data_IF_180652305331
#
_entry.id   IF_180652305331
#
_cell.length_a   1.000
_cell.length_b   1.000
_cell.length_c   1.000
_cell.angle_alpha   90.00
_cell.angle_beta   90.00
_cell.angle_gamma   90.00
#
_symmetry.space_group_name_H-M   'P 1'
#
loop_
_entity.id
_entity.type
_entity.pdbx_description
1 polymer ?
#
# COMPACT_ATOMS: atom_id res chain seq x y z
N UNK A 1 -20.24 7.96 -11.55
CA UNK A 1 -21.85 7.08 -11.61
C UNK A 1 -21.34 5.77 -10.37
N UNK A 2 -22.08 5.25 -9.44
CA UNK A 2 -21.63 4.21 -8.87
C UNK A 2 -21.98 3.07 -9.59
N UNK A 3 -20.49 2.00 -8.75
CA UNK A 3 -20.66 0.77 -9.45
C UNK A 3 -21.71 -0.68 -9.31
N UNK A 4 -22.18 -0.72 -10.90
CA UNK A 4 -23.31 -1.77 -10.54
C UNK A 4 -23.13 -3.13 -9.37
N UNK A 5 -23.74 -3.78 -9.15
CA UNK A 5 -23.56 -5.05 -8.31
C UNK A 5 -22.52 -6.48 -8.91
N UNK A 6 -23.21 -6.39 -10.35
CA UNK A 6 -22.41 -7.18 -11.16
C UNK A 6 -20.73 -6.36 -11.40
N UNK A 7 -20.46 -5.31 -11.07
CA UNK A 7 -18.90 -4.84 -10.94
C UNK A 7 -18.20 -5.16 -9.99
N UNK A 8 -18.53 -5.71 -8.85
CA UNK A 8 -17.83 -5.74 -7.36
C UNK A 8 -17.26 -7.01 -7.16
N UNK A 9 -17.25 -8.29 -7.83
CA UNK A 9 -16.63 -8.94 -7.99
C UNK A 9 -14.88 -8.45 -8.68
N UNK A 10 -15.31 -7.53 -10.02
CA UNK A 10 -14.32 -7.48 -10.90
C UNK A 10 -13.32 -6.19 -10.28
N UNK A 11 -14.21 -5.41 -9.47
CA UNK A 11 -13.59 -4.68 -8.85
C UNK A 11 -12.61 -5.37 -7.52
N UNK A 12 -13.19 -6.00 -6.19
CA UNK A 12 -12.61 -6.75 -5.82
C UNK A 12 -11.03 -7.08 -5.91
N UNK A 13 -11.46 -8.71 -7.55
CA UNK A 13 -10.11 -9.13 -7.52
C UNK A 13 -8.98 -8.02 -8.32
N UNK A 14 -9.31 -7.35 -8.86
CA UNK A 14 -8.33 -6.13 -9.26
C UNK A 14 -7.59 -5.77 -8.20
N UNK A 15 -8.69 -5.14 -7.20
CA UNK A 15 -7.90 -3.99 -6.25
C UNK A 15 -6.97 -5.38 -5.16
N UNK A 16 -7.67 -6.77 -4.79
CA UNK A 16 -6.77 -8.00 -4.09
C UNK A 16 -5.27 -7.91 -4.96
N UNK A 17 -5.26 -8.44 -6.30
CA UNK A 17 -3.99 -8.31 -7.05
C UNK A 17 -3.56 -6.97 -6.63
N UNK A 18 -3.81 -6.27 -7.01
CA UNK A 18 -2.83 -4.78 -6.94
C UNK A 18 -2.60 -4.55 -5.35
N UNK A 19 -3.03 -5.01 -4.14
CA UNK A 19 -2.72 -5.17 -3.09
C UNK A 19 -1.67 -5.67 -2.34
N UNK A 20 -1.75 -7.39 -3.28
CA UNK A 20 -0.69 -8.21 -2.88
C UNK A 20 0.33 -7.57 -3.19
N UNK A 21 0.38 -7.53 -4.63
CA UNK A 21 1.45 -7.16 -5.46
C UNK A 21 2.10 -6.02 -5.09
N UNK A 22 1.32 -4.57 -4.17
CA UNK A 22 2.05 -3.41 -3.41
C UNK A 22 2.55 -3.92 -2.43
N UNK A 23 2.22 -5.01 -1.62
CA UNK A 23 2.55 -5.42 -0.29
C UNK A 23 4.32 -5.65 -0.17
N UNK A 24 4.29 -7.00 -1.50
CA UNK A 24 5.34 -7.32 -1.40
C UNK A 24 6.11 -6.27 -2.37
N UNK A 25 6.03 -5.53 -2.94
CA UNK A 25 7.11 -4.40 -3.28
C UNK A 25 7.53 -3.27 -1.97
N UNK A 26 6.63 -2.74 -1.62
CA UNK A 26 6.89 -2.21 -0.70
C UNK A 26 7.61 -2.39 0.42
N UNK A 27 7.48 -3.68 1.09
CA UNK A 27 8.28 -4.35 1.70
C UNK A 27 9.60 -4.82 1.46
N UNK A 28 9.73 -5.20 0.25
CA UNK A 28 10.82 -5.19 -0.27
C UNK A 28 11.75 -4.33 -0.65
N UNK A 29 10.91 -2.79 -1.02
CA UNK A 29 12.47 -2.06 -0.96
C UNK A 29 12.22 -1.53 0.53
N UNK A 30 11.54 -1.46 1.26
CA UNK A 30 11.64 -0.57 2.56
C UNK A 30 13.02 -1.63 3.78
N UNK A 31 12.58 -2.84 3.11
CA UNK A 31 13.48 -3.85 3.63
C UNK A 31 15.29 -3.71 3.11
N UNK A 32 15.19 -3.21 1.79
CA UNK A 32 16.75 -2.91 0.81
C UNK A 32 17.28 -1.94 1.54
N UNK A 33 16.09 -1.01 1.26
CA UNK A 33 16.60 0.73 1.80
C UNK A 33 16.91 1.14 3.06
N UNK A 34 16.27 0.48 3.99
CA UNK A 34 15.94 1.03 5.41
C UNK A 34 16.51 0.25 6.36
N UNK A 35 16.05 -1.20 6.27
CA UNK A 35 16.02 -1.99 7.36
C UNK A 35 17.64 -2.95 7.26
N UNK A 36 17.64 -3.71 5.75
CA UNK A 36 19.13 -4.26 5.42
C UNK A 36 20.32 -3.49 5.93
N UNK A 37 20.23 -1.92 5.43
CA UNK A 37 21.64 -1.39 5.32
C UNK A 37 21.94 -1.11 7.22
N UNK A 38 20.74 -1.66 8.07
CA UNK A 38 21.75 -1.42 9.57
C UNK A 38 21.52 -2.02 10.20
N UNK A 39 21.64 -3.84 9.42
CA UNK A 39 21.88 -4.75 9.53
C UNK A 39 20.37 -5.39 10.24
N UNK A 40 19.11 -4.85 9.82
CA UNK A 40 18.10 -6.01 10.13
C UNK A 40 17.81 -7.00 9.29
N UNK A 41 16.56 -7.62 9.78
CA UNK A 41 15.81 -8.74 8.69
C UNK A 41 14.87 -7.99 8.90
N UNK A 42 14.19 -8.53 7.55
CA UNK A 42 12.51 -8.83 7.40
C UNK A 42 11.76 -9.06 8.43
N UNK A 43 11.86 -10.18 9.20
CA UNK A 43 10.77 -10.20 10.40
C UNK A 43 11.10 -9.08 11.70
N UNK A 44 12.36 -8.17 11.77
CA UNK A 44 11.70 -6.95 12.28
C UNK A 44 11.26 -5.63 11.94
N UNK A 45 11.28 -5.77 10.12
CA UNK A 45 10.36 -5.09 9.92
C UNK A 45 8.76 -5.21 10.22
N UNK A 46 8.49 -6.47 9.84
CA UNK A 46 7.12 -7.37 10.09
C UNK A 46 6.78 -6.59 11.94
N UNK A 47 7.83 -7.28 12.56
CA UNK A 47 7.80 -6.93 14.05
C UNK A 47 7.45 -5.62 14.36
N UNK A 48 7.97 -4.19 13.88
CA UNK A 48 7.14 -3.53 13.97
C UNK A 48 6.13 -3.18 13.47
N UNK A 49 5.25 -2.99 12.58
CA UNK A 49 4.16 -3.47 12.17
C UNK A 49 3.15 -3.89 13.01
N UNK A 50 3.65 -5.11 13.49
CA UNK A 50 3.00 -5.67 14.90
C UNK A 50 2.60 -4.98 15.86
N UNK A 51 3.91 -4.37 16.10
CA UNK A 51 4.25 -2.73 17.68
C UNK A 51 3.24 -2.16 17.00
N UNK A 52 3.65 -1.23 15.64
CA UNK A 52 2.67 -0.13 15.62
C UNK A 52 0.92 -0.15 15.71
N UNK A 53 0.27 -1.76 15.13
CA UNK A 53 -0.53 -2.09 15.24
C UNK A 53 -1.43 -2.40 16.65
N UNK A 54 -0.60 -3.27 17.12
CA UNK A 54 -1.18 -4.30 18.33
C UNK A 54 -0.34 -3.28 20.12
N UNK A 55 0.82 -2.67 19.63
CA UNK A 55 1.18 -1.87 20.70
C UNK A 55 2.38 -2.83 21.10
N UNK A 56 3.36 -2.17 22.02
CA UNK A 56 4.70 -3.13 22.62
C UNK A 56 4.87 -4.07 23.18
N UNK A 57 3.43 -4.45 23.61
CA UNK A 57 3.40 -5.70 24.36
C UNK A 57 3.44 -7.08 23.29
N UNK A 58 3.15 -6.70 22.27
CA UNK A 58 3.46 -7.82 21.37
C UNK A 58 4.29 -8.29 21.03
N UNK A 59 5.86 -7.41 21.12
CA UNK A 59 6.65 -7.89 21.16
C UNK A 59 7.45 -8.84 21.76
N UNK A 60 6.93 -8.95 22.74
CA UNK A 60 7.29 -10.77 23.68
C UNK A 60 6.75 -11.76 22.89
N UNK A 61 6.11 -11.96 22.33
CA UNK A 61 5.33 -12.47 21.39
C UNK A 61 6.07 -13.35 20.31
N UNK A 62 6.94 -14.66 19.97
CA UNK A 62 7.48 -14.88 18.88
C UNK A 62 6.54 -15.10 17.44
N UNK A 63 5.64 -14.91 17.48
CA UNK A 63 4.66 -14.46 16.66
C UNK A 63 4.41 -13.41 16.14
N UNK A 64 5.01 -12.50 16.40
CA UNK A 64 4.83 -10.89 16.13
C UNK A 64 5.43 -10.68 14.79
N UNK A 65 6.33 -11.37 13.95
CA UNK A 65 6.37 -11.12 12.81
C UNK A 65 5.80 -11.60 12.08
N UNK A 66 4.74 -12.57 12.35
CA UNK A 66 3.85 -13.00 11.62
C UNK A 66 2.06 -12.34 11.21
N UNK A 67 2.30 -11.80 12.79
CA UNK A 67 1.25 -10.96 12.50
C UNK A 67 1.29 -9.50 11.79
N UNK A 68 2.72 -9.21 12.18
CA UNK A 68 2.61 -7.82 11.16
C UNK A 68 2.42 -8.25 9.72
N UNK A 69 2.91 -9.17 9.25
CA UNK A 69 3.32 -9.43 8.06
C UNK A 69 1.51 -9.05 7.79
N UNK A 70 0.91 -10.35 8.35
CA UNK A 70 -0.77 -10.29 8.00
C UNK A 70 -1.65 -8.42 8.10
N UNK A 71 -1.05 -7.91 9.19
CA UNK A 71 -1.49 -6.72 9.18
C UNK A 71 -0.96 -5.97 7.81
N UNK A 72 0.20 -5.65 7.98
CA UNK A 72 0.85 -5.33 6.54
C UNK A 72 0.06 -5.42 5.41
N UNK A 73 -0.34 -6.86 4.86
CA UNK A 73 -0.44 -7.27 3.54
C UNK A 73 -2.07 -7.36 3.57
N UNK A 74 -3.12 -6.90 4.91
CA UNK A 74 -4.88 -6.66 4.98
C UNK A 74 -4.71 -5.03 5.15
N UNK A 75 -3.73 -4.16 5.62
CA UNK A 75 -3.92 -3.05 4.77
C UNK A 75 -3.15 -2.71 3.51
N UNK A 76 -2.86 -3.07 2.85
CA UNK A 76 -2.32 -2.55 1.65
C UNK A 76 -3.59 -3.57 0.63
N UNK A 77 -4.12 -5.07 1.04
CA UNK A 77 -5.32 -5.26 0.31
C UNK A 77 -6.17 -4.16 0.45
N UNK A 78 -7.19 -3.65 1.70
CA UNK A 78 -7.78 -2.21 1.67
C UNK A 78 -7.06 -1.02 0.66
N UNK A 79 -6.26 -0.76 0.71
CA UNK A 79 -5.60 0.13 0.04
C UNK A 79 -5.75 -0.30 -1.61
N UNK A 80 -5.44 -1.42 -1.90
CA UNK A 80 -5.38 -1.89 -3.32
C UNK A 80 -7.00 -1.67 -3.84
N UNK A 81 -7.66 -2.51 -3.18
CA UNK A 81 -9.45 -2.33 -3.17
C UNK A 81 -9.84 -0.57 -3.19
N UNK A 82 -9.71 0.02 -2.25
CA UNK A 82 -9.62 1.43 -2.07
C UNK A 82 -9.75 2.19 -3.78
N UNK A 83 -8.43 1.89 -4.01
CA UNK A 83 -7.59 2.55 -5.74
C UNK A 83 -8.78 1.42 -6.55
N UNK A 84 -8.92 0.48 -6.72
CA UNK A 84 -10.01 -0.06 -7.81
C UNK A 84 -11.68 0.81 -7.46
N UNK A 85 -12.19 0.42 -6.78
CA UNK A 85 -12.88 1.55 -5.89
C UNK A 85 -13.40 2.58 -6.87
N UNK A 86 -12.14 3.52 -6.24
CA UNK A 86 -12.05 4.85 -7.33
C UNK A 86 -11.99 5.11 -8.54
N UNK A 87 -10.91 4.45 -9.13
CA UNK A 87 -11.18 4.03 -10.54
C UNK A 87 -12.59 3.30 -11.00
N UNK A 88 -12.98 2.61 -10.74
CA UNK A 88 -14.46 2.32 -11.16
C UNK A 88 -15.39 3.54 -11.35
N UNK A 89 -15.37 4.34 -10.06
CA UNK A 89 -16.36 5.38 -10.35
C UNK A 89 -16.00 6.54 -10.85
N UNK A 90 -14.54 6.72 -11.10
CA UNK A 90 -14.15 7.83 -11.83
C UNK A 90 -12.69 7.13 -12.63
N UNK A 91 -13.30 7.01 -14.06
CA UNK A 91 -12.46 5.90 -14.99
C UNK A 91 -11.10 7.03 -15.79
N UNK A 92 -11.51 8.01 -15.52
CA UNK A 92 -10.08 9.05 -15.89
C UNK A 92 -8.72 8.45 -14.96
N UNK A 93 -9.13 7.64 -13.59
CA UNK A 93 -8.01 7.73 -12.70
C UNK A 93 -7.58 6.39 -12.98
N UNK A 94 -7.95 5.30 -13.95
CA UNK A 94 -7.25 4.34 -15.03
C UNK A 94 -6.52 4.61 -15.59
N UNK A 95 -7.11 5.86 -16.57
CA UNK A 95 -6.50 5.94 -18.02
C UNK A 95 -5.33 7.04 -17.82
N UNK A 96 -5.03 7.67 -16.39
CA UNK A 96 -4.16 8.43 -16.37
C UNK A 96 -3.51 7.75 -14.79
N UNK A 97 -3.15 6.38 -15.30
CA UNK A 97 -2.59 5.15 -14.11
C UNK A 97 -1.32 6.22 -13.36
N UNK A 98 -0.52 6.77 -14.20
CA UNK A 98 1.00 7.11 -13.90
C UNK A 98 0.66 8.46 -13.17
N UNK A 99 0.36 9.47 -13.17
CA UNK A 99 0.12 10.34 -12.04
C UNK A 99 -0.88 10.15 -11.00
N UNK A 100 -1.96 9.38 -11.06
CA UNK A 100 -2.85 8.74 -10.03
C UNK A 100 -2.29 7.52 -9.56
N UNK A 101 -1.38 6.98 -9.72
CA UNK A 101 -0.43 6.52 -9.25
C UNK A 101 0.16 6.90 -8.04
N UNK A 102 0.93 8.34 -8.93
CA UNK A 102 1.99 8.63 -7.86
C UNK A 102 1.20 9.65 -6.44
N UNK A 103 -0.43 10.63 -7.57
CA UNK A 103 -0.96 11.25 -6.03
C UNK A 103 -1.00 10.04 -5.24
N UNK A 104 -1.41 8.84 -5.42
CA UNK A 104 -1.97 8.01 -4.15
C UNK A 104 -1.10 7.05 -3.49
N UNK A 105 -0.26 7.39 -4.08
CA UNK A 105 1.12 6.94 -3.23
C UNK A 105 1.75 7.99 -2.32
N UNK A 106 1.30 9.32 -2.31
CA UNK A 106 1.62 10.28 -1.62
C UNK A 106 0.04 10.61 -0.45
N UNK A 107 -1.11 10.03 -1.32
CA UNK A 107 -1.70 9.87 0.21
C UNK A 107 -1.81 8.89 1.01
N UNK A 108 -1.26 7.56 0.65
CA UNK A 108 -1.07 6.48 1.38
C UNK A 108 0.17 6.83 2.38
N UNK A 109 0.92 7.57 1.83
CA UNK A 109 2.07 7.51 2.29
C UNK A 109 2.00 8.83 4.13
N UNK A 110 0.94 9.78 3.48
CA UNK A 110 0.84 10.91 4.95
C UNK A 110 -0.71 10.27 5.18
N UNK A 111 -1.39 9.16 4.89
CA UNK A 111 -2.52 8.44 5.85
C UNK A 111 -1.42 7.23 6.91
N UNK A 112 -0.66 6.71 6.56
CA UNK A 112 -0.32 6.03 7.32
C UNK A 112 0.78 6.53 8.38
N UNK A 113 1.42 7.80 7.75
CA UNK A 113 1.80 9.03 9.00
C UNK A 113 0.94 9.23 10.11
N UNK A 114 -0.10 9.50 9.52
CA UNK A 114 -1.21 9.73 10.55
C UNK A 114 -1.58 8.85 11.63
N UNK A 115 -1.49 7.39 10.52
CA UNK A 115 -1.88 6.03 11.41
C UNK A 115 -0.20 5.81 12.42
N UNK A 116 0.37 5.90 12.02
CA UNK A 116 1.96 6.00 12.61
C UNK A 116 2.09 7.09 14.04
N UNK A 117 1.73 8.17 14.28
CA UNK A 117 1.73 9.11 14.83
C UNK A 117 0.18 8.55 15.84
N UNK A 118 -1.08 7.98 15.56
CA UNK A 118 -1.80 7.99 16.37
C UNK A 118 -1.53 6.79 17.12
N UNK A 119 -0.50 6.04 16.36
CA UNK A 119 -0.19 4.79 16.84
C UNK A 119 0.97 4.65 18.18
N UNK A 120 1.48 6.68 18.39
CA UNK A 120 2.67 7.01 19.29
C UNK A 120 4.16 6.38 18.57
N UNK A 121 4.30 5.88 17.16
CA UNK A 121 5.54 4.99 16.78
C UNK A 121 6.00 5.99 15.66
N UNK A 122 5.40 7.17 15.47
CA UNK A 122 5.88 7.83 13.77
C UNK A 122 7.59 8.43 14.18
N UNK A 123 8.27 7.77 13.28
CA UNK A 123 9.88 8.44 13.56
C UNK A 123 9.61 9.13 11.73
N UNK A 124 9.94 9.98 12.55
CA UNK A 124 10.65 11.64 11.12
C UNK A 124 11.71 10.91 10.98
N UNK A 125 12.20 11.26 9.56
CA UNK A 125 12.96 11.39 8.79
C UNK A 125 14.50 12.11 9.36
N UNK A 126 15.45 11.27 9.52
CA UNK A 126 16.47 11.29 10.11
C UNK A 126 17.44 12.12 9.06
N UNK A 127 16.75 11.86 8.15
CA UNK A 127 17.86 12.48 6.92
C UNK A 127 16.69 12.92 5.78
N UNK A 128 17.25 13.55 4.75
CA UNK A 128 16.80 13.99 3.15
C UNK A 128 16.45 12.63 2.66
N UNK A 129 17.24 11.74 2.32
CA UNK A 129 17.31 10.68 2.09
C UNK A 129 16.14 9.56 2.49
N UNK A 130 15.88 9.26 3.72
CA UNK A 130 14.98 8.69 4.55
C UNK A 130 13.37 9.31 4.01
N UNK A 131 13.69 10.56 3.83
CA UNK A 131 12.13 10.68 3.35
C UNK A 131 12.19 10.99 1.58
N UNK A 132 12.60 10.76 0.94
CA UNK A 132 12.97 10.29 -0.68
C UNK A 132 12.48 8.67 -0.70
N UNK A 133 13.50 8.08 0.21
CA UNK A 133 12.99 6.77 0.39
C UNK A 133 11.60 6.74 0.65
N UNK A 134 11.18 6.76 1.85
CA UNK A 134 9.77 6.77 2.13
C UNK A 134 9.00 7.09 1.04
N UNK A 135 9.02 8.64 0.57
CA UNK A 135 8.17 8.47 -1.01
C UNK A 135 8.36 7.51 -2.38
N UNK A 136 9.57 7.05 -2.15
CA UNK A 136 9.53 6.54 -3.48
C UNK A 136 9.26 5.09 -2.78
N UNK A 137 9.20 4.55 -1.81
CA UNK A 137 8.28 3.29 -1.54
C UNK A 137 6.82 3.26 -1.74
N UNK A 138 6.45 4.81 -1.48
CA UNK A 138 4.69 4.82 -1.64
C UNK A 138 4.51 4.77 -2.76
N UNK A 139 5.16 5.95 -3.48
CA UNK A 139 4.68 6.13 -5.02
C UNK A 139 5.05 5.29 -5.75
N UNK A 140 6.49 4.83 -5.96
CA UNK A 140 6.82 4.22 -6.99
C UNK A 140 6.75 2.63 -6.79
N UNK A 141 7.16 2.24 -5.49
CA UNK A 141 6.78 0.32 -5.04
C UNK A 141 5.57 0.22 -4.68
N UNK A 142 4.67 1.07 -4.32
CA UNK A 142 3.31 1.09 -4.37
C UNK A 142 2.15 1.69 -4.99
N UNK A 143 1.77 2.67 -5.14
CA UNK A 143 1.31 3.58 -5.97
C UNK A 143 1.10 3.29 -7.16
N UNK A 144 2.58 3.30 -8.19
CA UNK A 144 2.01 2.92 -9.72
C UNK A 144 2.02 1.66 -9.61
N UNK A 145 2.52 0.46 -8.81
CA UNK A 145 2.03 -0.92 -9.39
C UNK A 145 0.24 -0.94 -9.04
N UNK A 146 0.19 -0.50 -8.50
CA UNK A 146 -1.48 -0.75 -7.63
C UNK A 146 -2.25 0.52 -8.96
N UNK A 147 -1.87 1.63 -9.31
CA UNK A 147 -2.70 1.90 -10.35
C UNK A 147 -2.20 1.72 -11.85
N UNK A 148 -1.25 1.09 -12.35
CA UNK A 148 -0.61 0.17 -13.83
C UNK A 148 -1.78 -1.11 -13.46
N UNK A 149 -2.00 -1.86 -12.53
CA UNK A 149 -2.42 -3.49 -12.51
C UNK A 149 -4.26 -3.44 -12.38
N UNK A 150 -4.47 -2.48 -11.92
CA UNK A 150 -6.00 -1.97 -11.78
C UNK A 150 -6.30 -1.19 -13.47
N UNK A 151 -5.26 -0.57 -13.92
CA UNK A 151 -5.65 0.32 -15.50
C UNK A 151 -5.31 -1.14 -16.41
N UNK A 152 -4.28 -2.18 -16.08
CA UNK A 152 -4.41 -2.82 -17.25
C UNK A 152 -5.42 -3.80 -17.05
N UNK A 153 -6.22 -4.15 -16.10
CA UNK A 153 -7.14 -4.85 -15.76
C UNK A 153 -8.50 -4.56 -16.24
N UNK A 154 -8.59 -3.20 -16.67
CA UNK A 154 -9.87 -2.48 -17.12
C UNK A 154 -10.26 -2.47 -18.13
N UNK A 155 -11.32 -3.21 -18.88
CA UNK A 155 -11.90 -3.20 -20.34
C UNK A 155 -11.72 -2.08 -21.03
N UNK A 156 -10.68 -2.18 -22.23
CA UNK A 156 -11.14 -1.14 -23.41
C UNK A 156 -12.77 -0.72 -23.59
N UNK A 157 -13.38 -1.51 -23.35
CA UNK A 157 -15.05 -1.88 -23.68
C UNK A 157 -16.14 -1.19 -22.71
N UNK A 158 -15.33 -1.34 -21.26
CA UNK A 158 -16.34 0.08 -20.14
C UNK A 158 -15.97 1.48 -20.73
N UNK A 159 -15.27 1.69 -21.18
CA UNK A 159 -15.18 3.42 -21.97
C UNK A 159 -16.50 3.71 -23.24
N UNK A 160 -17.30 2.73 -23.90
CA UNK A 160 -18.32 2.87 -24.78
C UNK A 160 -19.44 2.82 -24.36
N UNK A 161 -19.98 3.24 -22.99
CA UNK A 161 -21.32 2.63 -22.68
C UNK A 161 -21.20 4.06 -21.33
N UNK A 162 -19.91 5.00 -21.44
CA UNK A 162 -20.20 5.49 -19.91
C UNK A 162 -20.18 7.36 -21.33
#
# INVERSE_FOLDING_TARGET
>A
MAPTTRQYPAILARGILAGIVGAILIDGFLYVTQVRPQGGTMLQLWSFVAMAAMGKGVLANPLAPLYGAIVHLLVSLAWGVAFAWIAASQPYIAKRWLPSGLAYGIVVYLAMDVVMLAAGVLQNPKTPNDLIFQLLAHMVFFGLPIAWIVAAMTPASADAQA
#
